data_IF_869828175858
#
_entry.id   IF_869828175858
#
_cell.length_a   1.000
_cell.length_b   1.000
_cell.length_c   1.000
_cell.angle_alpha   90.00
_cell.angle_beta   90.00
_cell.angle_gamma   90.00
#
_symmetry.space_group_name_H-M   'P 1'
#
loop_
_entity.id
_entity.type
_entity.pdbx_description
1 polymer ?
#
# COMPACT_ATOMS: atom_id res chain seq x y z
N UNK A 1 -0.79 12.70 -1.93
CA UNK A 1 -0.49 11.31 -1.90
C UNK A 1 -2.04 10.76 -2.08
N UNK A 2 -2.47 9.22 -2.81
CA UNK A 2 -3.28 8.88 -2.71
C UNK A 2 -3.99 7.94 -2.06
N UNK A 3 -4.66 7.32 -1.99
CA UNK A 3 -5.22 5.84 -1.31
C UNK A 3 -5.40 4.88 -2.33
N UNK A 4 -5.26 3.84 -1.61
CA UNK A 4 -4.98 2.74 -2.41
C UNK A 4 -6.08 2.08 -3.48
N UNK A 5 -7.31 2.60 -3.12
CA UNK A 5 -8.68 2.78 -4.23
C UNK A 5 -8.43 3.58 -5.58
N UNK A 6 -8.00 4.58 -5.13
CA UNK A 6 -7.88 5.95 -6.33
C UNK A 6 -6.20 5.32 -6.67
N UNK A 7 -5.31 4.69 -6.38
CA UNK A 7 -4.37 3.90 -7.32
C UNK A 7 -4.61 3.14 -7.78
N UNK A 8 -5.50 2.12 -7.49
CA UNK A 8 -5.61 0.93 -8.24
C UNK A 8 -6.89 1.47 -9.27
N UNK A 9 -7.82 2.22 -9.36
CA UNK A 9 -8.24 3.03 -10.29
C UNK A 9 -7.36 3.73 -11.24
N UNK A 10 -6.45 4.38 -10.67
CA UNK A 10 -5.47 4.71 -11.68
C UNK A 10 -4.38 4.22 -12.92
N UNK A 11 -4.33 3.29 -12.26
CA UNK A 11 -3.16 2.13 -12.92
C UNK A 11 -3.56 0.95 -13.31
N UNK A 12 -4.73 0.18 -12.53
CA UNK A 12 -4.93 -1.17 -13.51
C UNK A 12 -5.32 -1.06 -15.26
N UNK A 13 -4.89 -2.04 -15.89
CA UNK A 13 -4.77 -1.70 -16.87
C UNK A 13 -3.63 -1.28 -17.55
N UNK A 14 -2.81 -0.33 -17.05
CA UNK A 14 -1.35 0.48 -17.62
C UNK A 14 -0.29 0.03 -16.99
N UNK A 15 0.68 0.34 -17.62
CA UNK A 15 2.19 0.08 -17.35
C UNK A 15 2.36 1.09 -16.11
N UNK A 16 3.43 0.68 -15.59
CA UNK A 16 4.30 1.42 -14.81
C UNK A 16 5.86 1.25 -14.80
N UNK A 17 6.29 1.92 -15.11
CA UNK A 17 7.78 2.28 -15.51
C UNK A 17 8.63 3.00 -14.78
N UNK A 18 8.81 3.07 -13.55
CA UNK A 18 9.66 4.51 -12.24
C UNK A 18 10.57 4.32 -12.76
N UNK A 19 11.55 3.63 -13.16
CA UNK A 19 13.45 3.57 -13.55
C UNK A 19 13.69 3.52 -14.55
N UNK A 20 12.71 3.25 -15.82
CA UNK A 20 13.01 3.15 -16.78
C UNK A 20 14.52 1.85 -17.61
N UNK A 21 13.97 0.79 -16.44
CA UNK A 21 15.10 -0.62 -16.52
C UNK A 21 13.85 -1.32 -16.62
N UNK A 22 14.63 -2.21 -17.73
CA UNK A 22 13.45 -3.80 -17.93
C UNK A 22 11.70 -3.79 -17.98
N UNK A 23 11.60 -2.26 -17.68
CA UNK A 23 10.42 -2.16 -18.92
C UNK A 23 9.14 -2.36 -17.55
N UNK A 24 7.98 -2.90 -17.54
CA UNK A 24 7.17 -2.88 -16.85
C UNK A 24 7.46 -3.97 -15.47
N UNK A 25 8.17 -3.88 -14.86
CA UNK A 25 8.68 -4.77 -13.88
C UNK A 25 7.69 -4.61 -12.54
N UNK A 26 7.85 -6.12 -12.04
CA UNK A 26 6.66 -6.30 -10.30
C UNK A 26 7.47 -4.89 -9.36
N UNK A 27 8.41 -4.63 -9.79
CA UNK A 27 9.16 -3.63 -8.60
C UNK A 27 8.81 -2.41 -8.68
N UNK A 28 8.65 -1.85 -10.08
CA UNK A 28 8.34 -0.47 -10.67
C UNK A 28 6.80 -0.08 -9.72
N UNK A 29 6.18 -1.09 -9.97
CA UNK A 29 4.16 -1.21 -9.38
C UNK A 29 4.90 -0.93 -7.74
N UNK A 30 5.53 -1.47 -7.05
CA UNK A 30 5.46 -1.06 -5.62
C UNK A 30 6.48 -0.08 -5.21
N UNK A 31 7.35 1.04 -6.70
CA UNK A 31 8.20 2.06 -6.29
C UNK A 31 6.88 3.13 -6.66
N UNK A 32 6.25 3.06 -7.52
CA UNK A 32 5.15 3.94 -7.53
C UNK A 32 4.11 4.52 -6.61
N UNK A 33 3.63 2.86 -6.30
CA UNK A 33 2.97 2.48 -4.97
C UNK A 33 3.87 3.45 -3.64
N UNK A 34 4.68 4.12 -3.23
CA UNK A 34 5.57 4.48 -2.69
C UNK A 34 5.13 5.73 -2.82
N UNK A 35 5.65 6.22 -4.19
CA UNK A 35 5.30 7.33 -4.89
C UNK A 35 3.46 8.23 -4.27
N UNK A 36 2.93 7.66 -5.05
CA UNK A 36 1.57 8.33 -4.95
C UNK A 36 0.93 8.15 -3.48
N UNK A 37 1.22 6.77 -2.65
CA UNK A 37 0.37 6.66 -2.05
C UNK A 37 1.05 6.55 -0.71
N UNK A 38 2.31 6.59 -0.47
CA UNK A 38 3.52 7.15 0.67
C UNK A 38 3.70 8.39 1.03
N UNK A 39 4.22 8.95 -0.04
CA UNK A 39 4.69 10.15 -0.26
C UNK A 39 6.49 10.77 -0.58
N UNK A 40 7.03 9.09 -0.77
CA UNK A 40 8.29 9.30 -1.07
C UNK A 40 9.15 8.51 -1.93
N UNK A 41 9.71 8.22 -2.45
CA UNK A 41 10.67 7.01 -3.04
C UNK A 41 10.95 5.90 -2.33
N UNK A 42 10.71 4.56 -2.40
CA UNK A 42 11.10 3.31 -2.10
C UNK A 42 12.51 3.24 -2.96
N UNK A 43 13.90 2.90 -2.31
CA UNK A 43 15.61 2.51 -2.94
C UNK A 43 15.47 1.30 -3.74
N UNK A 44 16.24 1.19 -4.27
CA UNK A 44 16.46 -0.60 -4.91
C UNK A 44 16.05 -1.24 -4.25
N UNK A 45 15.88 -2.30 -5.00
CA UNK A 45 15.21 -3.50 -4.39
C UNK A 45 16.22 -4.76 -4.85
N UNK A 46 17.54 -4.58 -5.34
CA UNK A 46 19.29 -4.99 -4.98
C UNK A 46 19.03 -6.59 -6.45
N UNK A 47 18.48 -5.77 -7.34
CA UNK A 47 17.88 -6.89 -8.20
C UNK A 47 16.80 -7.70 -8.45
N UNK A 48 15.61 -7.89 -7.44
CA UNK A 48 15.12 -8.64 -7.10
C UNK A 48 13.95 -8.50 -6.38
N UNK A 49 12.54 -9.12 -6.52
CA UNK A 49 11.62 -9.08 -5.69
C UNK A 49 12.00 -9.89 -4.16
N UNK A 50 12.60 -10.70 -4.33
CA UNK A 50 13.49 -11.84 -3.20
C UNK A 50 14.30 -11.01 -2.54
N UNK A 51 15.60 -10.00 -3.32
CA UNK A 51 16.72 -9.16 -2.40
C UNK A 51 16.04 -8.20 -1.48
N UNK A 52 14.54 -7.48 -2.26
CA UNK A 52 13.44 -6.62 -1.39
C UNK A 52 12.86 -7.38 -0.46
N UNK A 53 12.70 -8.49 -0.31
CA UNK A 53 11.77 -9.47 0.57
C UNK A 53 12.84 -9.60 1.78
N UNK A 54 14.01 -9.99 1.62
CA UNK A 54 15.28 -10.02 2.32
C UNK A 54 15.59 -8.88 3.18
N UNK A 55 15.45 -7.87 2.51
CA UNK A 55 15.76 -6.61 2.51
C UNK A 55 17.14 -5.92 3.13
N UNK A 56 18.06 -6.75 2.20
CA UNK A 56 19.67 -7.05 2.63
C UNK A 56 20.24 -5.56 1.70
N UNK A 57 19.78 -5.08 1.77
CA UNK A 57 20.22 -3.09 0.92
C UNK A 57 19.28 -2.58 1.72
N UNK A 58 18.62 -2.62 2.49
CA UNK A 58 17.53 -1.23 3.41
C UNK A 58 16.21 -1.01 2.46
N UNK A 59 16.27 -1.65 1.43
CA UNK A 59 14.85 -0.72 0.39
C UNK A 59 13.57 -0.48 1.58
N UNK A 60 13.52 -1.64 2.46
CA UNK A 60 11.99 -1.29 3.27
C UNK A 60 12.98 -0.55 4.93
N UNK A 61 13.20 0.37 5.29
CA UNK A 61 13.63 0.61 6.36
C UNK A 61 12.91 0.49 7.73
N UNK A 62 13.64 -0.23 8.26
CA UNK A 62 12.37 -0.23 9.87
C UNK A 62 11.91 0.81 10.33
N UNK A 63 12.41 2.30 10.12
CA UNK A 63 11.71 3.22 11.02
C UNK A 63 10.10 4.04 9.87
N UNK A 64 10.52 3.06 8.69
CA UNK A 64 9.18 3.41 7.93
C UNK A 64 8.23 1.70 7.61
N UNK A 65 8.61 0.88 7.88
CA UNK A 65 8.36 -0.55 7.41
C UNK A 65 8.42 -1.31 8.52
N UNK A 66 7.27 -2.06 8.81
CA UNK A 66 7.30 -3.00 9.39
C UNK A 66 6.98 -4.64 8.78
N UNK A 67 7.90 -5.51 9.49
CA UNK A 67 7.54 -6.55 8.32
C UNK A 67 6.91 -7.28 9.00
N UNK A 68 6.09 -8.04 8.18
CA UNK A 68 5.06 -9.20 8.46
C UNK A 68 5.35 -10.54 8.01
N UNK A 69 5.34 -11.64 9.18
CA UNK A 69 5.71 -12.97 8.62
C UNK A 69 4.38 -13.66 9.29
N UNK A 70 3.53 -13.38 10.01
CA UNK A 70 2.87 -13.88 10.12
C UNK A 70 1.08 -13.59 9.21
N UNK A 71 0.80 -14.53 8.21
CA UNK A 71 -0.07 -14.23 7.08
C UNK A 71 -1.83 -14.26 7.31
N UNK A 72 -1.59 -14.27 8.77
CA UNK A 72 -3.09 -14.20 9.32
C UNK A 72 -3.28 -12.53 9.68
N UNK A 73 -2.18 -11.56 9.74
CA UNK A 73 -1.98 -10.27 9.90
C UNK A 73 -1.92 -9.40 8.78
N UNK A 74 -2.40 -10.22 7.80
CA UNK A 74 -1.93 -9.16 6.36
C UNK A 74 -3.13 -8.61 6.16
N UNK A 75 -3.27 -7.04 5.21
CA UNK A 75 -3.96 -6.51 5.34
C UNK A 75 -3.97 -5.74 3.96
N UNK A 76 -5.24 -5.08 3.25
CA UNK A 76 -5.24 -3.94 2.17
C UNK A 76 -4.72 -3.12 1.96
N UNK A 77 -3.28 -2.90 1.30
CA UNK A 77 -2.05 -1.98 0.73
C UNK A 77 -0.47 -2.52 1.88
N UNK A 78 -1.04 -3.89 2.31
CA UNK A 78 0.56 -4.71 2.76
C UNK A 78 1.10 -5.15 0.46
N UNK A 79 3.13 -4.66 1.42
CA UNK A 79 3.25 -4.94 -0.33
C UNK A 79 4.24 -6.41 0.02
N UNK A 80 3.25 -7.34 -0.28
CA UNK A 80 3.51 -8.68 0.06
C UNK A 80 4.26 -9.43 -1.20
N UNK A 81 5.21 -10.27 -0.73
CA UNK A 81 6.14 -10.84 -1.43
C UNK A 81 5.71 -12.28 -1.49
N UNK A 82 5.74 -12.89 -2.67
CA UNK A 82 5.58 -14.77 -3.50
C UNK A 82 7.03 -15.12 -3.79
N UNK A 83 7.38 -16.31 -2.97
CA UNK A 83 7.87 -17.23 -4.31
C UNK A 83 7.92 -17.25 -5.75
N UNK A 84 8.47 -16.96 -6.39
CA UNK A 84 8.48 -16.96 -7.93
C UNK A 84 7.57 -18.29 -8.34
N UNK A 85 7.86 -18.23 -9.88
CA UNK A 85 8.09 -19.62 -10.49
C UNK A 85 8.68 -20.66 -10.09
N UNK A 86 8.92 -22.11 -10.11
CA UNK A 86 9.63 -23.36 -10.61
C UNK A 86 10.48 -22.85 -11.04
N UNK A 87 10.69 -21.70 -12.27
CA UNK A 87 11.28 -21.28 -13.21
C UNK A 87 12.05 -19.75 -12.96
N UNK A 88 11.72 -19.53 -12.08
CA UNK A 88 12.09 -17.83 -11.57
C UNK A 88 12.51 -17.94 -10.36
N UNK A 89 14.27 -17.14 -9.79
CA UNK A 89 14.73 -17.33 -8.42
C UNK A 89 14.43 -15.59 -8.36
N UNK A 90 14.14 -15.04 -9.27
CA UNK A 90 13.42 -13.50 -8.44
C UNK A 90 12.80 -13.34 -7.65
N UNK A 91 12.09 -14.27 -7.44
CA UNK A 91 10.86 -13.57 -6.51
C UNK A 91 9.56 -13.02 -7.30
N UNK A 92 8.66 -12.61 -6.99
CA UNK A 92 7.66 -11.57 -7.07
C UNK A 92 6.91 -10.69 -5.87
N UNK A 93 6.61 -9.46 -6.04
CA UNK A 93 6.29 -8.76 -4.92
C UNK A 93 4.54 -7.77 -5.91
N UNK A 94 3.92 -7.83 -5.10
CA UNK A 94 2.34 -7.62 -5.11
C UNK A 94 1.83 -6.41 -4.05
N UNK A 95 0.62 -6.29 -4.40
CA UNK A 95 -0.27 -4.74 -3.35
C UNK A 95 -1.06 -5.73 -3.15
N UNK A 96 -1.35 -6.30 -2.01
CA UNK A 96 -2.57 -6.96 -1.26
C UNK A 96 -4.02 -5.53 -1.49
N UNK A 97 -5.23 -6.44 -2.00
CA UNK A 97 -6.19 -5.50 -2.10
C UNK A 97 -6.86 -5.74 -1.04
N UNK A 98 -7.56 -7.55 -1.14
CA UNK A 98 -8.80 -8.07 0.00
C UNK A 98 -8.12 -9.44 0.20
N UNK A 99 -8.35 -9.67 1.59
CA UNK A 99 -8.17 -11.16 2.39
C UNK A 99 -9.38 -11.78 1.93
N UNK A 100 -9.45 -12.90 1.57
CA UNK A 100 -11.30 -13.71 1.62
C UNK A 100 -11.12 -14.55 2.69
N UNK A 101 -12.32 -14.86 2.94
CA UNK A 101 -12.25 -15.68 4.26
C UNK A 101 -12.07 -17.19 3.97
N UNK A 102 -12.10 -17.66 2.38
CA UNK A 102 -11.56 -18.60 1.96
C UNK A 102 -10.19 -19.47 1.71
N UNK A 103 -9.33 -18.16 2.23
CA UNK A 103 -7.76 -18.70 2.27
C UNK A 103 -7.51 -18.04 0.82
N UNK A 104 -8.29 -16.73 0.04
CA UNK A 104 -7.78 -16.08 -1.17
C UNK A 104 -7.45 -15.03 -1.08
N UNK A 105 -6.65 -14.11 -1.92
CA UNK A 105 -6.42 -12.94 -1.91
C UNK A 105 -6.49 -12.45 -3.24
N UNK A 106 -7.03 -11.18 -3.03
CA UNK A 106 -7.14 -10.54 -4.14
C UNK A 106 -5.74 -9.10 -4.41
N UNK A 107 -4.92 -9.09 -5.19
CA UNK A 107 -3.74 -8.08 -4.96
C UNK A 107 -4.06 -7.45 -6.57
N UNK A 108 -3.10 -6.28 -6.70
CA UNK A 108 -2.60 -5.69 -7.75
C UNK A 108 -1.23 -6.16 -8.02
N UNK A 109 -0.98 -6.04 -9.09
CA UNK A 109 0.40 -7.22 -9.87
C UNK A 109 0.65 -6.32 -11.24
N UNK A 110 1.78 -6.20 -11.57
CA UNK A 110 3.04 -5.89 -12.78
C UNK A 110 3.55 -7.20 -13.00
N UNK A 111 3.73 -7.50 -14.56
CA UNK A 111 4.81 -8.25 -14.67
C UNK A 111 4.42 -9.90 -15.16
N UNK A 112 3.46 -10.20 -15.12
CA UNK A 112 2.79 -11.28 -15.26
C UNK A 112 1.98 -11.90 -16.16
N UNK A 113 2.74 -11.53 -17.69
CA UNK A 113 2.45 -12.16 -18.89
C UNK A 113 3.78 -13.24 -19.27
N UNK A 114 4.40 -12.94 -20.47
CA UNK A 114 5.87 -13.11 -20.64
C UNK A 114 6.53 -12.73 -19.91
N UNK A 115 6.57 -11.65 -18.99
CA UNK A 115 7.48 -10.95 -17.80
C UNK A 115 9.19 -11.12 -18.19
N UNK A 116 8.42 -10.14 -19.39
CA UNK A 116 10.14 -9.31 -19.64
C UNK A 116 9.85 -7.90 -20.10
N UNK A 117 8.69 -7.52 -19.58
CA UNK A 117 8.60 -5.86 -19.29
C UNK A 117 7.85 -5.29 -20.21
N UNK A 118 7.40 -6.05 -21.56
CA UNK A 118 7.23 -5.23 -22.07
C UNK A 118 5.74 -5.84 -23.13
N UNK A 119 4.77 -4.88 -23.40
CA UNK A 119 3.71 -5.02 -23.97
C UNK A 119 2.29 -4.92 -23.15
N UNK A 120 1.33 -5.23 -23.60
CA UNK A 120 0.07 -4.90 -22.54
C UNK A 120 0.29 -5.83 -21.50
N UNK A 121 0.21 -7.16 -21.98
CA UNK A 121 0.36 -8.38 -20.76
C UNK A 121 1.28 -8.51 -20.11
N UNK A 122 1.80 -7.66 -19.30
CA UNK A 122 3.17 -7.51 -18.52
C UNK A 122 2.45 -5.90 -17.52
N UNK A 123 1.25 -4.98 -18.30
CA UNK A 123 0.54 -3.96 -17.39
C UNK A 123 0.32 -4.66 -15.99
N UNK A 124 -0.40 -3.23 -15.39
CA UNK A 124 -0.70 -3.45 -14.36
C UNK A 124 -2.09 -4.23 -14.41
N UNK A 125 -2.41 -5.18 -13.43
CA UNK A 125 -4.00 -6.07 -12.95
C UNK A 125 -4.35 -6.42 -11.84
N UNK A 126 -5.41 -6.98 -11.86
CA UNK A 126 -5.56 -7.79 -10.34
C UNK A 126 -5.99 -9.18 -10.77
N UNK A 127 -5.56 -9.62 -9.73
CA UNK A 127 -5.18 -11.06 -9.97
C UNK A 127 -5.31 -11.83 -8.26
N UNK A 128 -5.47 -12.95 -8.29
CA UNK A 128 -6.31 -13.70 -6.90
C UNK A 128 -5.18 -15.04 -6.81
N UNK A 129 -4.54 -14.89 -5.28
CA UNK A 129 -3.69 -15.80 -5.14
C UNK A 129 -4.07 -16.91 -4.24
N UNK A 130 -3.78 -18.29 -3.85
CA UNK A 130 -4.05 -19.00 -2.41
C UNK A 130 -3.05 -18.95 -1.46
N UNK A 131 -2.96 -17.96 -0.71
CA UNK A 131 -2.30 -17.26 0.75
C UNK A 131 -1.39 -18.58 1.16
N UNK A 132 -1.84 -19.56 1.30
CA UNK A 132 -1.14 -20.58 1.45
C UNK A 132 -0.09 -21.46 0.97
N UNK A 133 0.00 -20.37 -0.37
CA UNK A 133 0.95 -21.65 -1.94
C UNK A 133 2.25 -21.04 -1.96
N UNK A 134 2.25 -19.55 -1.91
CA UNK A 134 3.39 -19.13 -2.63
C UNK A 134 3.94 -17.65 -1.47
N UNK A 135 3.17 -17.34 -0.47
CA UNK A 135 3.36 -16.09 0.59
C UNK A 135 4.11 -16.03 1.05
N UNK A 136 5.42 -15.25 0.85
CA UNK A 136 6.46 -15.41 2.20
C UNK A 136 6.39 -14.63 3.35
N UNK A 137 5.57 -13.31 2.64
CA UNK A 137 4.98 -12.46 4.10
C UNK A 137 5.08 -11.09 3.18
N UNK A 138 4.66 -9.94 4.25
CA UNK A 138 4.96 -8.70 3.44
C UNK A 138 5.60 -7.51 4.69
N UNK A 139 5.41 -6.49 3.55
CA UNK A 139 5.92 -5.18 4.10
C UNK A 139 4.89 -4.38 4.31
N UNK A 140 4.61 -3.67 5.56
CA UNK A 140 3.54 -2.58 5.27
C UNK A 140 4.18 -1.37 5.87
N UNK A 141 3.66 -0.40 4.86
CA UNK A 141 4.19 0.87 4.86
C UNK A 141 3.64 1.19 6.35
N UNK A 142 4.65 1.37 7.51
CA UNK A 142 4.23 2.13 8.90
C UNK A 142 3.63 3.64 8.40
N UNK A 143 2.32 3.73 8.37
CA UNK A 143 1.99 5.17 8.34
C UNK A 143 2.36 5.69 9.35
N UNK A 144 2.79 7.10 8.81
CA UNK A 144 3.59 8.02 9.49
C UNK A 144 2.15 8.78 10.81
N UNK A 145 2.22 8.22 11.84
CA UNK A 145 0.93 8.16 12.61
C UNK A 145 0.18 9.26 12.34
N UNK A 146 -1.34 9.34 11.84
CA UNK A 146 -2.29 10.17 10.92
C UNK A 146 -2.32 11.12 12.05
N UNK A 147 -2.38 10.65 13.63
CA UNK A 147 -2.56 11.54 14.49
C UNK A 147 -1.87 10.73 15.44
N UNK A 148 -0.72 11.39 16.19
CA UNK A 148 0.02 10.97 17.11
C UNK A 148 -1.05 10.02 17.99
N UNK A 149 -2.19 10.11 18.57
CA UNK A 149 -2.79 9.78 19.83
C UNK A 149 -3.71 8.67 18.62
N UNK A 150 -3.58 8.75 17.69
CA UNK A 150 -4.41 7.46 16.53
C UNK A 150 -3.24 6.13 16.19
N UNK A 151 -3.51 5.23 16.99
CA UNK A 151 -2.98 3.65 16.80
C UNK A 151 -3.27 3.30 15.39
N UNK A 152 -2.47 2.51 14.57
CA UNK A 152 -3.27 1.43 13.42
C UNK A 152 -3.95 0.56 14.65
N UNK A 153 -4.51 -0.15 15.58
CA UNK A 153 -5.13 -0.55 15.92
C UNK A 153 -6.81 -0.23 16.51
N UNK A 154 -6.77 1.37 16.59
CA UNK A 154 -7.36 1.98 16.85
C UNK A 154 -9.10 2.09 15.84
N UNK A 155 -10.37 1.28 17.22
CA UNK A 155 -11.45 1.25 15.72
C UNK A 155 -12.05 1.78 14.71
N UNK A 156 -11.63 3.03 15.22
CA UNK A 156 -12.15 4.53 13.84
C UNK A 156 -10.99 4.43 13.07
N UNK A 157 -9.78 3.69 12.86
CA UNK A 157 -8.55 3.97 12.46
C UNK A 157 -8.87 4.35 11.06
N UNK A 158 -9.78 3.72 9.86
CA UNK A 158 -9.82 4.15 8.56
C UNK A 158 -11.21 4.83 8.66
N UNK A 159 -12.05 5.48 9.21
CA UNK A 159 -12.93 6.50 9.38
C UNK A 159 -11.57 7.45 9.54
N UNK A 160 -11.16 7.61 10.39
CA UNK A 160 -10.35 8.78 10.60
C UNK A 160 -8.90 9.18 9.80
N UNK A 161 -8.43 8.25 9.31
CA UNK A 161 -7.84 8.18 7.43
C UNK A 161 -8.35 9.01 6.63
N UNK A 162 -9.33 8.29 6.49
CA UNK A 162 -10.26 9.07 5.40
C UNK A 162 -10.94 10.24 5.53
N UNK A 163 -11.00 10.93 6.89
CA UNK A 163 -11.26 12.18 7.47
C UNK A 163 -10.20 13.25 6.92
N UNK A 164 -8.93 12.34 7.51
CA UNK A 164 -7.44 13.20 7.12
C UNK A 164 -7.39 13.20 5.62
N UNK A 165 -7.27 12.26 4.95
CA UNK A 165 -6.76 12.25 3.32
C UNK A 165 -7.94 12.97 2.71
N UNK A 166 -8.94 13.13 2.97
CA UNK A 166 -9.39 13.99 2.15
C UNK A 166 -9.79 15.54 3.07
N UNK A 167 -9.02 15.82 4.01
CA UNK A 167 -9.09 17.16 4.13
C UNK A 167 -10.07 17.77 4.97
N UNK A 168 -11.06 16.50 5.89
CA UNK A 168 -11.91 16.88 6.51
C UNK A 168 -11.47 16.40 7.97
N UNK A 169 -10.48 16.60 8.85
CA UNK A 169 -9.73 15.97 9.65
C UNK A 169 -8.13 16.62 10.03
N UNK A 170 -8.16 17.79 10.75
CA UNK A 170 -6.40 18.50 10.12
C UNK A 170 -6.22 18.15 11.90
N UNK A 171 -6.73 17.67 12.85
CA UNK A 171 -6.28 17.48 14.53
C UNK A 171 -5.73 18.79 15.04
N UNK A 172 -5.00 18.50 15.72
CA UNK A 172 -4.31 20.04 16.46
C UNK A 172 -2.95 19.95 16.11
N UNK A 173 -2.61 21.15 16.83
CA UNK A 173 -1.13 21.54 16.33
C UNK A 173 0.39 20.86 17.25
N UNK A 174 0.14 19.90 17.94
CA UNK A 174 0.70 18.79 18.07
C UNK A 174 0.43 17.50 17.76
N UNK A 175 -0.10 17.25 16.66
CA UNK A 175 -0.30 16.24 15.77
C UNK A 175 -1.13 15.38 16.21
N UNK A 176 -2.51 15.51 17.69
CA UNK A 176 -2.65 14.57 18.02
C UNK A 176 -4.56 15.31 16.95
N UNK A 177 -5.28 14.20 17.45
CA UNK A 177 -6.52 14.13 16.89
C UNK A 177 -7.86 14.91 17.83
N UNK A 178 -7.24 13.58 19.18
CA UNK A 178 -8.07 14.03 20.08
C UNK A 178 -9.32 12.56 19.84
N UNK A 179 -9.11 11.51 19.03
CA UNK A 179 -9.91 10.54 19.15
C UNK A 179 -11.16 10.11 19.81
N UNK A 180 -10.80 10.39 20.78
CA UNK A 180 -11.30 9.65 22.29
C UNK A 180 -11.35 10.76 22.92
N UNK A 181 -11.58 12.07 22.70
CA UNK A 181 -12.21 12.90 23.43
C UNK A 181 -13.23 13.34 23.41
N UNK A 182 -14.02 14.36 24.16
CA UNK A 182 -15.59 14.72 24.24
C UNK A 182 -15.09 15.57 22.94
N UNK A 183 -15.88 15.76 22.07
CA UNK A 183 -16.25 16.32 20.78
C UNK A 183 -16.76 17.08 20.61
N UNK A 184 -16.14 18.85 20.97
CA UNK A 184 -16.70 20.05 21.10
C UNK A 184 -17.75 20.22 19.50
N UNK A 185 -19.41 21.05 20.08
CA UNK A 185 -20.14 21.60 18.85
C UNK A 185 -19.27 22.20 17.84
N UNK A 186 -18.38 23.32 18.24
CA UNK A 186 -17.35 23.82 17.45
C UNK A 186 -16.52 23.04 16.34
N UNK A 187 -16.21 21.85 17.42
CA UNK A 187 -14.93 21.34 16.31
C UNK A 187 -15.88 19.77 15.54
N UNK A 188 -17.00 19.63 15.68
CA UNK A 188 -18.20 18.62 14.97
C UNK A 188 -18.44 19.47 13.42
N UNK A 189 -18.96 20.93 14.26
CA UNK A 189 -19.11 21.78 12.72
C UNK A 189 -17.92 22.06 12.00
N UNK A 190 -17.07 22.28 12.45
CA UNK A 190 -15.73 22.23 11.52
C UNK A 190 -15.74 21.10 10.75
N UNK A 191 -15.43 19.97 10.78
CA UNK A 191 -15.73 18.76 10.21
C UNK A 191 -16.63 18.98 9.17
N UNK A 192 -17.95 18.71 9.71
CA UNK A 192 -18.99 19.13 8.68
C UNK A 192 -18.84 20.42 7.49
N UNK A 193 -18.52 21.15 7.94
CA UNK A 193 -18.21 22.49 7.21
C UNK A 193 -17.25 21.85 5.95
N UNK A 194 -15.86 21.23 6.62
CA UNK A 194 -14.89 20.85 5.43
C UNK A 194 -15.20 19.94 4.56
N UNK A 195 -16.45 18.91 5.22
CA UNK A 195 -16.74 17.73 4.32
C UNK A 195 -17.82 18.14 3.07
N UNK A 196 -18.71 19.47 3.71
CA UNK A 196 -19.26 20.26 2.53
C UNK A 196 -18.62 20.76 1.63
N UNK A 197 -17.51 21.16 1.64
CA UNK A 197 -16.38 21.64 0.89
C UNK A 197 -15.85 20.54 -0.06
N UNK A 198 -15.60 19.73 0.10
CA UNK A 198 -15.52 18.64 -0.57
C UNK A 198 -16.24 18.00 -1.61
N UNK A 199 -17.38 18.01 -0.80
CA UNK A 199 -18.43 17.48 -2.02
C UNK A 199 -18.98 18.48 -2.71
N UNK A 200 -18.71 19.39 -3.28
CA UNK A 200 -18.96 20.60 -4.07
C UNK A 200 -18.44 21.11 -4.75
N UNK A 201 -17.19 20.63 -4.38
CA UNK A 201 -15.74 20.06 -5.40
C UNK A 201 -15.77 19.51 -6.53
#
# INVERSE_FOLDING_TARGET
MINLENFVKKYNGKPIDVDRLYGHQCVDLIKQYAIDCFGFSIGSFGGSAMTGWKNTINTFQKTKFEKITDLSKLLPGDIVFTTGSSENNYGHVVILLKVFGNGKIQVLEQNMGSGDGKGSDDFVKISFYDLNSKILGAYRYKESRIFTDVPDSHPFFNSIKWAKDNGIAHGYSDGRLGADEVLTVGRFLAFLENYDKIKTS
#
